data_IF_428948376911
#
_entry.id   IF_428948376911
#
_cell.length_a   1.000
_cell.length_b   1.000
_cell.length_c   1.000
_cell.angle_alpha   90.00
_cell.angle_beta   90.00
_cell.angle_gamma   90.00
#
_symmetry.space_group_name_H-M   'P 1'
#
loop_
_entity.id
_entity.type
_entity.pdbx_description
1 polymer ?
#
# COMPACT_ATOMS: atom_id res chain seq x y z
N UNK A 1 3.31 -7.81 3.12
CA UNK A 1 3.57 -6.33 2.71
C UNK A 1 2.01 -5.47 3.74
N UNK A 2 2.37 -4.27 4.11
CA UNK A 2 1.58 -3.93 4.41
C UNK A 2 1.47 -2.62 4.07
N UNK A 3 -0.01 -1.89 3.64
CA UNK A 3 -0.16 -0.60 3.03
C UNK A 3 -0.82 0.20 3.96
N UNK A 4 -0.80 1.53 4.07
CA UNK A 4 -1.36 2.70 4.89
C UNK A 4 -1.03 4.33 4.49
N UNK A 5 -2.58 4.71 4.25
CA UNK A 5 -3.34 5.50 3.88
C UNK A 5 -3.05 6.93 4.91
N UNK A 6 -2.53 7.69 4.32
CA UNK A 6 -2.26 9.38 5.63
C UNK A 6 -3.02 9.89 4.29
N UNK A 7 -4.10 10.54 4.93
CA UNK A 7 -5.06 11.68 4.15
C UNK A 7 -5.91 12.25 5.46
N UNK A 8 -6.30 12.98 4.71
CA UNK A 8 -7.17 14.05 5.75
C UNK A 8 -8.48 13.20 6.64
N UNK A 9 -9.19 11.86 5.66
CA UNK A 9 -9.97 10.69 6.31
C UNK A 9 -9.06 9.35 5.79
N UNK A 10 -8.59 8.67 6.95
CA UNK A 10 -7.40 7.83 6.21
C UNK A 10 -8.46 6.33 6.24
N UNK A 11 -9.89 6.59 7.09
CA UNK A 11 -10.47 5.19 6.84
C UNK A 11 -11.60 5.15 5.35
N UNK A 12 -11.71 6.39 5.37
CA UNK A 12 -12.29 6.04 3.93
C UNK A 12 -11.03 6.03 2.29
N UNK A 13 -9.94 6.82 2.49
CA UNK A 13 -9.05 6.62 2.06
C UNK A 13 -8.71 4.43 1.94
N UNK A 14 -8.81 4.18 3.14
CA UNK A 14 -7.93 2.64 2.88
C UNK A 14 -9.16 2.31 2.13
N UNK A 15 -10.68 2.26 2.17
CA UNK A 15 -11.53 1.61 1.85
C UNK A 15 -11.16 1.91 0.44
N UNK A 16 -11.26 3.14 -0.10
CA UNK A 16 -11.29 3.77 -1.40
C UNK A 16 -10.13 2.51 -1.83
N UNK A 17 -8.99 2.62 -1.71
CA UNK A 17 -7.58 2.28 -1.85
C UNK A 17 -7.79 0.26 -2.25
N UNK A 18 -8.35 -0.10 -1.08
CA UNK A 18 -8.95 -1.41 -1.00
C UNK A 18 -9.94 -2.21 -2.35
N UNK A 19 -10.46 -1.10 -2.28
CA UNK A 19 -11.62 -1.40 -3.29
C UNK A 19 -10.88 -1.50 -4.32
N UNK A 20 -10.27 -0.29 -4.92
CA UNK A 20 -9.59 0.03 -6.37
C UNK A 20 -8.45 -1.46 -6.66
N UNK A 21 -7.77 -1.83 -5.66
CA UNK A 21 -6.51 -2.67 -5.61
C UNK A 21 -7.68 -4.28 -5.90
N UNK A 22 -8.93 -3.75 -5.26
CA UNK A 22 -9.77 -5.73 -5.44
C UNK A 22 -10.04 -5.27 -6.66
N UNK A 23 -10.18 -4.40 -7.81
CA UNK A 23 -10.60 -4.66 -9.39
C UNK A 23 -9.32 -5.16 -10.42
N UNK A 24 -7.95 -5.34 -9.71
CA UNK A 24 -6.89 -5.85 -10.37
C UNK A 24 -7.26 -7.23 -10.23
N UNK A 25 -7.45 -8.10 -11.20
CA UNK A 25 -7.44 -9.93 -10.95
C UNK A 25 -6.53 -10.38 -10.81
N UNK A 26 -5.46 -10.00 -10.76
CA UNK A 26 -4.06 -10.64 -10.02
C UNK A 26 -4.10 -10.39 -8.72
N UNK A 27 -4.48 -9.25 -7.72
CA UNK A 27 -4.77 -8.47 -6.81
C UNK A 27 -5.38 -9.61 -6.01
N UNK A 28 -6.85 -10.00 -6.36
CA UNK A 28 -7.71 -10.59 -5.70
C UNK A 28 -7.72 -11.45 -4.59
N UNK A 29 -7.94 -11.43 -3.60
CA UNK A 29 -7.93 -12.58 -2.46
C UNK A 29 -6.60 -12.37 -2.01
N UNK A 30 -5.60 -11.47 -2.39
CA UNK A 30 -4.38 -10.94 -2.14
C UNK A 30 -4.14 -9.76 -0.70
N UNK A 31 -5.04 -9.12 -1.48
CA UNK A 31 -5.54 -8.09 -0.45
C UNK A 31 -6.38 -7.90 0.70
N UNK A 32 -6.05 -7.73 1.90
CA UNK A 32 -7.01 -7.64 3.23
C UNK A 32 -6.84 -7.16 3.83
N UNK A 33 -8.19 -5.96 3.99
CA UNK A 33 -8.01 -5.41 5.41
C UNK A 33 -7.80 -5.95 6.81
N UNK A 34 -6.64 -5.09 7.36
CA UNK A 34 -6.11 -5.93 8.40
C UNK A 34 -7.03 -5.02 9.39
N UNK A 35 -7.96 -5.12 10.29
CA UNK A 35 -8.69 -4.28 11.51
C UNK A 35 -8.10 -4.89 12.74
N UNK A 36 -6.55 -5.54 13.01
CA UNK A 36 -6.47 -5.96 14.49
C UNK A 36 -5.40 -4.84 14.48
N UNK A 37 -5.65 -4.20 15.87
CA UNK A 37 -4.51 -2.94 16.22
C UNK A 37 -3.09 -4.20 16.52
N UNK A 38 -2.35 -3.73 16.22
CA UNK A 38 -1.03 -3.87 17.67
C UNK A 38 -1.08 -3.69 18.63
N UNK A 39 -0.84 -4.42 19.68
CA UNK A 39 -0.28 -4.03 20.81
C UNK A 39 0.91 -3.09 21.26
N UNK A 40 0.16 -1.69 21.76
CA UNK A 40 0.86 -0.55 21.66
C UNK A 40 0.70 0.27 21.10
N UNK A 41 0.22 0.07 19.62
CA UNK A 41 -0.02 1.01 18.79
C UNK A 41 -1.82 1.64 18.61
N UNK A 42 -1.98 2.21 19.77
CA UNK A 42 -3.18 2.72 19.96
C UNK A 42 -3.63 3.60 18.55
N UNK A 43 -4.06 3.65 17.48
CA UNK A 43 -4.88 3.94 16.54
C UNK A 43 -4.21 4.14 15.15
N UNK A 44 -2.65 3.86 14.75
CA UNK A 44 -2.55 4.46 13.14
C UNK A 44 -1.98 3.15 12.47
N UNK A 45 -1.97 2.26 13.10
CA UNK A 45 -2.26 0.20 12.11
C UNK A 45 -3.77 -0.01 12.22
N UNK A 46 -4.32 0.18 12.70
CA UNK A 46 -5.66 -0.44 13.00
C UNK A 46 -6.76 -0.32 11.65
N UNK A 47 -5.86 0.73 10.70
CA UNK A 47 -6.22 0.96 9.39
C UNK A 47 -5.14 0.66 8.19
N UNK A 48 -4.57 -0.71 7.79
CA UNK A 48 -3.68 -1.26 7.24
C UNK A 48 -4.08 -2.31 6.46
N UNK A 49 -3.68 -2.03 5.17
CA UNK A 49 -4.32 -3.42 3.98
C UNK A 49 -2.87 -3.93 3.97
N UNK A 50 -2.96 -5.28 4.23
CA UNK A 50 -2.56 -6.38 4.35
C UNK A 50 -2.13 -6.69 2.64
N UNK A 51 -1.02 -7.06 2.16
CA UNK A 51 -0.92 -7.98 0.75
C UNK A 51 0.19 -8.95 0.70
N UNK A 52 -0.63 -10.00 0.57
CA UNK A 52 0.34 -10.90 0.50
C UNK A 52 1.01 -11.12 -1.04
N UNK A 53 2.21 -10.82 -0.78
CA UNK A 53 3.86 -10.51 -2.19
C UNK A 53 4.33 -11.79 -2.35
N UNK A 54 4.03 -13.46 -2.64
CA UNK A 54 4.69 -14.16 -2.85
C UNK A 54 5.55 -14.77 -4.04
N UNK A 55 5.36 -13.63 -5.22
CA UNK A 55 6.19 -14.04 -6.56
C UNK A 55 5.90 -12.53 -7.15
N UNK A 56 6.86 -12.47 -8.50
CA UNK A 56 6.94 -11.59 -8.83
C UNK A 56 6.85 -10.40 -9.31
N UNK A 57 5.82 -11.20 -10.18
CA UNK A 57 4.67 -10.47 -10.82
C UNK A 57 3.85 -9.97 -10.00
N UNK A 58 3.36 -10.07 -8.86
CA UNK A 58 2.08 -9.73 -8.10
C UNK A 58 2.81 -8.34 -7.40
N UNK A 59 4.35 -8.43 -7.38
CA UNK A 59 4.32 -7.18 -7.24
C UNK A 59 4.58 -5.91 -8.27
N UNK A 60 4.63 -6.34 -9.55
CA UNK A 60 5.08 -5.32 -10.64
C UNK A 60 3.11 -5.11 -10.86
N UNK A 61 2.45 -5.94 -10.50
CA UNK A 61 0.78 -5.17 -10.80
C UNK A 61 0.56 -4.41 -9.72
N UNK A 62 1.28 -4.34 -8.69
CA UNK A 62 0.47 -3.96 -7.65
C UNK A 62 1.53 -2.30 -7.70
N UNK A 63 2.50 -2.54 -7.89
CA UNK A 63 2.96 -1.30 -8.83
C UNK A 63 2.55 -0.28 -9.23
N UNK A 64 1.77 -0.96 -10.52
CA UNK A 64 1.55 -0.58 -11.51
C UNK A 64 -0.08 0.06 -11.21
N UNK A 65 -0.68 -0.95 -10.69
CA UNK A 65 -1.98 -0.23 -9.90
C UNK A 65 -1.94 1.24 -9.22
N UNK A 66 -1.06 1.22 -8.24
CA UNK A 66 -0.90 2.24 -7.31
C UNK A 66 -0.38 3.56 -7.82
N UNK A 67 0.30 3.09 -8.92
CA UNK A 67 0.57 4.51 -10.09
C UNK A 67 -0.27 4.68 -10.39
N UNK A 68 -1.43 4.01 -11.19
CA UNK A 68 -3.05 4.42 -11.87
C UNK A 68 -4.28 5.26 -10.63
N UNK A 69 -3.35 4.79 -9.56
CA UNK A 69 -4.36 5.07 -8.01
C UNK A 69 -4.00 6.63 -7.89
N UNK A 70 -2.78 6.45 -7.61
CA UNK A 70 -2.11 7.94 -7.33
C UNK A 70 -1.81 8.77 -8.43
N UNK A 71 -2.07 8.68 -9.32
CA UNK A 71 -1.95 9.52 -10.90
C UNK A 71 -3.49 9.88 -10.78
N UNK A 72 -4.82 9.67 -10.39
CA UNK A 72 -6.00 10.57 -10.79
C UNK A 72 -5.82 11.26 -9.73
N UNK A 73 -6.45 12.64 -10.22
CA UNK A 73 -6.65 14.09 -9.58
C UNK A 73 -7.90 13.48 -8.77
N UNK A 74 -7.14 13.57 -7.54
CA UNK A 74 -7.70 13.56 -5.84
C UNK A 74 -7.95 14.73 -5.42
N UNK A 75 -8.97 15.02 -4.50
CA UNK A 75 -9.20 16.07 -3.79
C UNK A 75 -8.03 16.45 -2.87
N UNK A 76 -7.49 15.20 -2.27
CA UNK A 76 -6.59 14.95 -0.93
C UNK A 76 -5.49 14.67 -1.21
N UNK A 77 -4.62 15.10 -0.66
CA UNK A 77 -3.24 14.53 -0.91
C UNK A 77 -2.70 13.05 -0.17
N UNK A 78 -3.19 12.42 -0.93
CA UNK A 78 -2.89 10.93 -0.18
C UNK A 78 -2.15 10.47 -0.52
N UNK A 79 -1.43 10.08 0.69
CA UNK A 79 0.03 9.71 1.25
C UNK A 79 0.38 7.96 1.59
N UNK A 80 0.97 6.93 0.99
CA UNK A 80 1.09 5.48 0.88
C UNK A 80 2.04 4.94 1.26
N UNK A 81 2.04 4.29 3.19
CA UNK A 81 3.08 4.09 3.79
C UNK A 81 3.29 2.69 3.86
N UNK A 82 4.28 1.65 3.25
CA UNK A 82 4.47 0.39 2.80
C UNK A 82 5.47 0.19 3.83
N UNK A 83 5.06 -1.16 4.51
CA UNK A 83 6.63 -1.71 5.19
C UNK A 83 6.90 -3.01 4.53
N UNK A 84 7.69 -3.71 4.56
CA UNK A 84 7.79 -5.23 4.51
C UNK A 84 8.02 -5.49 6.40
N UNK A 85 7.58 -6.91 6.33
CA UNK A 85 7.52 -7.90 7.44
C UNK A 85 8.99 -9.05 7.52
N UNK A 86 9.42 -8.87 9.21
CA UNK A 86 9.67 -8.10 10.11
C UNK A 86 10.12 -6.67 10.38
N UNK A 87 11.36 -7.36 9.03
CA UNK A 87 12.26 -6.02 9.20
C UNK A 87 12.32 -5.30 8.45
N UNK A 88 11.29 -4.97 7.49
CA UNK A 88 11.35 -4.64 6.05
C UNK A 88 11.30 -2.91 6.40
N UNK A 89 12.11 -1.91 5.56
CA UNK A 89 12.17 -0.88 5.33
C UNK A 89 10.67 -0.33 5.41
N UNK A 90 10.61 1.18 5.77
CA UNK A 90 9.34 1.16 5.62
C UNK A 90 9.38 2.50 4.60
N UNK A 91 8.69 2.70 3.60
CA UNK A 91 8.89 3.77 2.38
C UNK A 91 7.36 4.21 2.16
N UNK A 92 7.48 5.81 2.18
CA UNK A 92 6.23 6.96 1.46
C UNK A 92 6.55 6.83 0.03
N UNK A 93 4.83 6.86 -0.53
CA UNK A 93 4.72 6.61 -1.52
C UNK A 93 3.78 7.75 -1.92
N UNK A 94 3.31 8.77 -2.96
CA UNK A 94 2.92 10.03 -3.03
C UNK A 94 2.45 10.12 -4.23
N UNK A 95 1.64 10.85 -5.03
CA UNK A 95 1.60 11.40 -6.03
C UNK A 95 2.73 11.85 -6.95
N UNK A 96 3.66 12.98 -6.27
CA UNK A 96 4.60 13.16 -6.45
C UNK A 96 6.04 11.51 -6.89
N UNK A 97 6.05 11.26 -6.15
CA UNK A 97 6.74 10.07 -6.23
C UNK A 97 6.08 8.66 -7.54
N UNK A 98 4.71 9.26 -8.28
CA UNK A 98 4.62 8.05 -8.71
C UNK A 98 5.57 7.02 -9.88
N UNK A 99 6.45 7.73 -10.32
CA UNK A 99 7.30 7.35 -11.23
C UNK A 99 7.64 6.14 -10.84
N UNK A 100 8.48 6.13 -9.29
CA UNK A 100 9.35 5.13 -8.26
C UNK A 100 8.63 4.00 -7.70
N UNK A 101 7.61 4.32 -7.75
CA UNK A 101 6.57 2.95 -6.68
C UNK A 101 7.37 1.54 -6.80
N UNK A 102 7.65 1.30 -7.93
CA UNK A 102 8.02 -0.15 -7.68
C UNK A 102 9.50 -0.39 -7.32
N UNK A 103 9.90 0.70 -7.61
CA UNK A 103 11.43 0.64 -6.37
C UNK A 103 11.27 0.55 -5.52
N UNK A 104 10.33 1.86 -4.68
CA UNK A 104 10.11 1.79 -3.19
C UNK A 104 9.11 0.44 -2.78
N UNK A 105 8.58 -0.24 -2.95
CA UNK A 105 7.86 -1.27 -3.12
C UNK A 105 9.05 -2.55 -2.83
N UNK A 106 9.85 -2.68 -3.38
CA UNK A 106 11.34 -3.44 -3.59
C UNK A 106 11.89 -3.13 -2.22
N UNK A 107 12.33 -1.73 -2.24
CA UNK A 107 13.43 -1.68 -0.72
C UNK A 107 12.51 -1.97 0.19
N UNK A 108 11.00 -1.71 0.01
CA UNK A 108 10.27 -1.59 1.23
C UNK A 108 10.39 -3.40 2.44
N UNK A 109 10.64 -3.90 0.92
CA UNK A 109 10.70 -5.75 0.98
C UNK A 109 12.40 -5.99 0.85
N UNK A 110 13.06 -5.14 1.14
CA UNK A 110 14.63 -5.80 1.57
C UNK A 110 15.10 -6.12 0.16
N UNK A 111 14.52 -6.15 -0.81
CA UNK A 111 15.00 -6.91 -2.45
C UNK A 111 15.88 -5.51 -3.55
N UNK A 112 16.18 -4.58 -2.97
CA UNK A 112 17.47 -3.77 -3.36
C UNK A 112 18.48 -4.73 -4.05
N UNK A 113 18.52 -5.07 -5.46
CA UNK A 113 19.68 -5.32 -6.21
C UNK A 113 20.78 -4.46 -6.31
#
# INVERSE_FOLDING_TARGET
MWLLVESDDPVEGLAELSDWLGQEPELRGLVKANTTPGPGELGSLANALVVAVGSGGVLSVLAASLKAYLALPRRSDVRIKVGGRPDGRTVEIDAKRVSDVEVLLREALGQDE
#
